data_IF_092762407568
#
_entry.id   IF_092762407568
#
_cell.length_a   1.000
_cell.length_b   1.000
_cell.length_c   1.000
_cell.angle_alpha   90.00
_cell.angle_beta   90.00
_cell.angle_gamma   90.00
#
_symmetry.space_group_name_H-M   'P 1'
#
loop_
_entity.id
_entity.type
_entity.pdbx_description
1 polymer ?
#
# COMPACT_ATOMS: atom_id res chain seq x y z
N UNK A 1 -60.33 -45.02 53.11
CA UNK A 1 -58.96 -44.37 53.45
C UNK A 1 -58.11 -44.55 51.87
N UNK A 2 -58.16 -43.64 51.03
CA UNK A 2 -57.14 -43.77 50.17
C UNK A 2 -57.30 -42.15 49.70
N UNK A 3 -56.60 -41.31 49.78
CA UNK A 3 -56.43 -40.06 49.05
C UNK A 3 -56.21 -40.04 47.45
N UNK A 4 -55.22 -38.74 46.67
CA UNK A 4 -54.66 -38.76 45.61
C UNK A 4 -55.63 -38.00 44.38
N UNK A 5 -55.30 -37.08 43.41
CA UNK A 5 -54.75 -36.09 43.45
C UNK A 5 -55.19 -35.54 42.75
N UNK A 6 -55.25 -34.05 42.61
CA UNK A 6 -55.46 -33.25 41.51
C UNK A 6 -54.47 -33.12 40.77
N UNK A 7 -53.99 -33.43 39.66
CA UNK A 7 -52.90 -32.91 38.46
C UNK A 7 -53.58 -32.25 37.33
N UNK A 8 -53.29 -30.73 37.27
CA UNK A 8 -53.53 -29.91 35.79
C UNK A 8 -51.88 -30.46 35.07
N UNK A 9 -52.00 -30.17 33.78
CA UNK A 9 -51.05 -30.15 32.79
C UNK A 9 -50.98 -28.75 32.42
N UNK A 10 -49.69 -28.36 32.61
CA UNK A 10 -49.71 -26.72 32.38
C UNK A 10 -49.12 -27.12 30.80
N UNK A 11 -49.41 -25.84 30.09
CA UNK A 11 -49.36 -25.89 28.56
C UNK A 11 -47.84 -25.39 28.35
N UNK A 12 -46.61 -26.15 27.74
CA UNK A 12 -45.70 -25.80 27.46
C UNK A 12 -45.79 -24.78 26.10
N UNK A 13 -45.13 -23.12 26.33
CA UNK A 13 -45.11 -21.95 25.00
C UNK A 13 -43.98 -22.64 24.28
N UNK A 14 -43.78 -23.40 23.75
CA UNK A 14 -42.34 -23.30 22.44
C UNK A 14 -41.96 -22.05 22.00
N UNK A 15 -40.41 -21.47 23.03
CA UNK A 15 -40.05 -20.38 22.55
C UNK A 15 -39.06 -20.72 21.33
N UNK A 16 -39.34 -20.19 20.10
CA UNK A 16 -39.17 -19.97 18.65
C UNK A 16 -37.65 -18.79 18.88
N UNK A 17 -36.69 -19.30 18.79
CA UNK A 17 -35.36 -18.39 18.82
C UNK A 17 -34.82 -18.13 17.51
N UNK A 18 -35.57 -17.27 17.22
CA UNK A 18 -34.79 -16.82 15.67
C UNK A 18 -33.27 -16.72 15.78
N UNK A 19 -32.60 -17.52 15.28
CA UNK A 19 -31.12 -16.71 15.14
C UNK A 19 -30.48 -15.52 14.05
N UNK A 20 -30.05 -14.85 14.32
CA UNK A 20 -29.91 -13.77 13.57
C UNK A 20 -29.03 -13.98 12.37
N UNK A 21 -29.63 -13.76 11.02
CA UNK A 21 -28.56 -14.26 9.96
C UNK A 21 -27.78 -13.04 9.75
N UNK A 22 -26.40 -13.20 9.85
CA UNK A 22 -24.94 -12.67 10.03
C UNK A 22 -25.02 -12.48 8.19
N UNK A 23 -25.45 -11.05 8.72
CA UNK A 23 -25.28 -10.68 6.62
C UNK A 23 -23.39 -10.74 6.38
N UNK A 24 -22.76 -11.92 6.01
CA UNK A 24 -21.87 -11.97 5.92
C UNK A 24 -21.41 -10.92 4.39
N UNK A 25 -20.94 -10.16 4.82
CA UNK A 25 -20.53 -9.09 3.66
C UNK A 25 -19.51 -9.99 2.85
N UNK A 26 -20.02 -9.86 1.51
CA UNK A 26 -19.10 -10.26 0.45
C UNK A 26 -17.38 -9.31 0.87
N UNK A 27 -16.45 -10.12 0.82
CA UNK A 27 -15.00 -9.22 0.57
C UNK A 27 -15.22 -8.55 -0.98
N UNK A 28 -15.62 -7.82 -1.33
CA UNK A 28 -15.46 -6.96 -2.22
C UNK A 28 -14.99 -5.69 -2.30
N UNK A 29 -14.72 -4.80 -1.43
CA UNK A 29 -14.26 -3.80 -0.72
C UNK A 29 -12.77 -4.12 -0.04
N UNK A 30 -12.23 -4.85 -0.41
CA UNK A 30 -10.53 -5.21 -0.03
C UNK A 30 -10.15 -4.02 -1.03
N UNK A 31 -10.03 -2.73 -1.23
CA UNK A 31 -9.03 -1.84 -1.76
C UNK A 31 -7.96 -2.57 -1.90
N UNK A 32 -7.51 -2.16 -3.12
CA UNK A 32 -6.37 -3.11 -4.41
C UNK A 32 -4.97 -2.16 -3.22
N UNK A 33 -4.83 -2.86 -1.94
CA UNK A 33 -3.69 -2.50 -1.47
C UNK A 33 -2.43 -3.27 -1.68
N UNK A 34 -1.73 -2.98 -2.62
CA UNK A 34 -0.36 -2.89 -3.12
C UNK A 34 0.11 -4.13 -2.15
N UNK A 35 0.39 -5.32 -2.27
CA UNK A 35 0.61 -6.52 -1.65
C UNK A 35 1.99 -5.96 -1.06
N UNK A 36 2.05 -5.96 0.53
CA UNK A 36 3.39 -6.31 0.99
C UNK A 36 3.99 -7.58 0.65
N UNK A 37 5.12 -6.67 -0.54
CA UNK A 37 5.60 -7.86 -1.96
C UNK A 37 5.91 -6.61 -3.12
N UNK A 38 5.27 -6.02 -3.15
CA UNK A 38 5.91 -5.48 -4.14
C UNK A 38 7.20 -4.44 -4.55
N UNK A 39 7.81 -4.94 -5.55
CA UNK A 39 9.10 -3.98 -6.14
C UNK A 39 8.88 -2.51 -6.21
N UNK A 40 9.55 -1.62 -5.67
CA UNK A 40 9.63 -0.14 -6.13
C UNK A 40 10.47 0.16 -7.00
N UNK A 41 10.15 0.81 -7.98
CA UNK A 41 11.42 1.63 -8.58
C UNK A 41 11.42 2.79 -8.17
N UNK A 42 12.60 4.12 -8.49
CA UNK A 42 13.00 4.64 -7.67
C UNK A 42 13.98 5.46 -8.84
N UNK A 43 13.51 7.18 -8.96
CA UNK A 43 14.68 7.83 -9.86
C UNK A 43 14.23 9.61 -10.00
N UNK A 44 14.81 10.28 -10.89
CA UNK A 44 14.76 11.19 -10.81
C UNK A 44 13.33 11.81 -12.46
N UNK A 45 12.56 12.28 -12.29
CA UNK A 45 11.72 13.26 -13.38
C UNK A 45 12.73 14.35 -13.63
N UNK A 46 12.59 14.16 -15.19
CA UNK A 46 13.82 15.45 -16.02
C UNK A 46 12.73 16.49 -16.22
N UNK A 47 12.73 17.46 -15.70
CA UNK A 47 11.98 18.52 -15.71
C UNK A 47 12.77 19.49 -16.92
N UNK A 48 12.22 20.31 -18.33
CA UNK A 48 12.87 21.17 -18.80
C UNK A 48 13.16 22.36 -18.15
N UNK A 49 11.90 23.05 -17.34
CA UNK A 49 11.91 24.27 -17.05
C UNK A 49 11.52 24.48 -15.43
N UNK A 50 11.99 23.31 -14.83
CA UNK A 50 11.99 23.35 -13.26
C UNK A 50 12.84 22.66 -12.54
N UNK A 51 12.97 22.06 -11.75
CA UNK A 51 13.99 21.37 -10.87
C UNK A 51 13.38 20.12 -10.99
N UNK A 52 14.45 19.17 -11.19
CA UNK A 52 14.01 17.65 -11.14
C UNK A 52 13.67 17.12 -9.69
N UNK A 53 12.94 16.33 -9.91
CA UNK A 53 12.06 15.71 -8.82
C UNK A 53 12.42 14.12 -8.63
N UNK A 54 12.51 13.53 -7.53
CA UNK A 54 12.62 12.28 -6.96
C UNK A 54 11.14 11.19 -7.21
N UNK A 55 11.29 10.42 -7.93
CA UNK A 55 9.82 9.97 -8.18
C UNK A 55 9.98 8.23 -7.73
N UNK A 56 8.91 7.91 -7.80
CA UNK A 56 8.72 6.24 -7.39
C UNK A 56 7.42 5.34 -8.15
N UNK A 57 7.84 4.23 -8.62
CA UNK A 57 6.75 3.55 -9.06
C UNK A 57 6.73 2.04 -8.90
N UNK A 58 5.33 1.55 -9.20
CA UNK A 58 5.67 -0.18 -8.68
C UNK A 58 6.81 -0.87 -9.68
N UNK A 59 7.85 -1.42 -9.47
CA UNK A 59 8.57 -2.03 -10.64
C UNK A 59 8.09 -2.59 -11.47
N UNK A 60 8.31 -2.83 -12.59
CA UNK A 60 7.56 -3.72 -13.57
C UNK A 60 5.98 -3.25 -14.41
N UNK A 61 5.40 -2.10 -13.42
CA UNK A 61 4.65 -1.25 -14.06
C UNK A 61 4.81 0.30 -14.68
N UNK A 62 4.34 0.72 -15.60
CA UNK A 62 4.97 1.88 -16.22
C UNK A 62 5.14 3.16 -15.10
N UNK A 63 6.15 3.67 -15.16
CA UNK A 63 6.48 4.59 -14.29
C UNK A 63 5.59 6.02 -15.31
N UNK A 64 5.29 6.41 -15.69
CA UNK A 64 4.77 7.37 -16.94
C UNK A 64 3.24 6.83 -16.64
N UNK A 65 2.69 8.36 -16.26
CA UNK A 65 2.93 9.01 -15.24
C UNK A 65 3.79 8.51 -14.17
N UNK A 66 4.46 9.87 -13.67
CA UNK A 66 5.21 9.30 -12.21
C UNK A 66 4.18 9.61 -11.11
N UNK A 67 4.12 8.04 -11.01
CA UNK A 67 3.27 7.63 -10.37
C UNK A 67 2.99 8.74 -9.05
N UNK A 68 4.17 8.93 -8.19
CA UNK A 68 4.17 10.02 -7.57
C UNK A 68 5.81 10.83 -7.48
N UNK A 69 5.56 11.75 -6.77
CA UNK A 69 6.23 12.76 -6.85
C UNK A 69 6.94 13.07 -5.56
N UNK A 70 8.64 12.64 -5.09
CA UNK A 70 8.59 12.89 -3.95
C UNK A 70 9.05 14.15 -3.47
N UNK A 71 9.51 15.57 -3.99
CA UNK A 71 10.21 16.44 -4.02
C UNK A 71 11.07 16.59 -4.62
N UNK A 72 11.44 17.60 -4.65
CA UNK A 72 12.69 18.38 -5.35
C UNK A 72 14.39 17.42 -5.11
N UNK A 73 15.01 17.02 -6.22
CA UNK A 73 16.05 16.19 -6.43
C UNK A 73 17.02 17.32 -5.58
N UNK A 74 16.97 18.33 -4.73
CA UNK A 74 18.28 19.04 -4.32
C UNK A 74 17.98 18.41 -2.86
N UNK A 75 17.29 17.27 -2.45
CA UNK A 75 17.50 16.83 -1.37
C UNK A 75 17.55 14.97 -1.78
N UNK A 76 17.62 14.29 -0.52
CA UNK A 76 17.90 13.07 -0.55
C UNK A 76 16.11 12.49 -0.98
N UNK A 77 16.19 11.44 -1.32
CA UNK A 77 15.04 10.64 -1.73
C UNK A 77 14.06 9.92 -0.28
N UNK A 78 14.97 9.92 0.63
CA UNK A 78 14.66 10.04 1.92
C UNK A 78 13.67 10.41 2.94
N UNK A 79 13.30 9.79 4.15
CA UNK A 79 12.23 10.76 5.04
C UNK A 79 11.13 11.49 4.21
N UNK A 80 10.76 11.25 2.86
CA UNK A 80 9.26 11.33 2.42
C UNK A 80 8.81 10.21 2.71
N UNK A 81 7.32 10.48 2.93
CA UNK A 81 6.14 9.55 3.17
C UNK A 81 5.32 9.49 1.77
N UNK A 82 5.42 8.43 1.10
CA UNK A 82 4.53 8.65 -0.59
C UNK A 82 3.76 7.33 -0.58
N UNK A 83 2.85 6.89 -0.82
CA UNK A 83 1.60 6.46 -0.90
C UNK A 83 1.49 5.68 -2.48
N UNK A 84 1.48 4.68 -2.53
CA UNK A 84 1.38 3.81 -4.05
C UNK A 84 0.45 2.53 -3.74
N UNK A 85 -0.47 2.91 -4.48
CA UNK A 85 -2.11 1.64 -4.38
C UNK A 85 -2.39 1.68 -3.35
N UNK A 86 -2.78 2.61 -2.28
CA UNK A 86 -3.39 2.96 -0.54
C UNK A 86 -2.09 2.53 0.25
N UNK A 87 -0.85 2.32 0.23
CA UNK A 87 0.03 1.38 0.86
C UNK A 87 0.72 2.95 1.12
N UNK A 88 0.94 3.20 2.11
CA UNK A 88 2.50 4.56 2.80
C UNK A 88 3.38 3.83 2.62
N UNK A 89 5.04 3.91 1.83
CA UNK A 89 6.22 3.52 2.16
C UNK A 89 7.30 4.97 2.35
N UNK A 90 7.82 4.43 2.76
CA UNK A 90 8.99 5.56 3.18
C UNK A 90 10.57 4.86 2.46
N UNK A 91 11.28 5.96 1.94
CA UNK A 91 12.77 5.69 1.42
C UNK A 91 13.82 5.79 2.91
N UNK A 92 14.52 5.08 3.42
CA UNK A 92 15.22 4.80 4.26
C UNK A 92 16.88 4.84 3.90
N UNK A 93 17.64 4.81 4.59
CA UNK A 93 19.31 5.06 4.97
C UNK A 93 20.12 5.19 3.64
N UNK A 94 19.63 6.59 3.02
CA UNK A 94 20.33 7.28 2.68
C UNK A 94 21.50 7.62 2.33
N UNK A 95 22.45 7.00 1.46
CA UNK A 95 23.49 7.27 1.03
C UNK A 95 24.06 8.70 0.80
N UNK A 96 25.11 9.63 0.97
CA UNK A 96 25.64 10.81 0.46
C UNK A 96 25.56 11.05 -0.67
N UNK A 97 24.75 9.89 -1.50
CA UNK A 97 24.76 10.10 -2.78
C UNK A 97 22.94 10.27 -3.10
N UNK A 98 22.05 10.48 -1.89
CA UNK A 98 20.90 10.33 -2.03
C UNK A 98 20.11 9.25 -2.26
N UNK A 99 20.92 8.64 -2.89
CA UNK A 99 20.00 7.25 -3.20
C UNK A 99 19.65 6.47 -2.06
N UNK A 100 18.39 5.94 -2.03
CA UNK A 100 17.99 5.50 -0.96
C UNK A 100 18.96 3.56 -0.59
N UNK A 101 19.15 3.20 0.60
CA UNK A 101 19.15 1.95 0.27
C UNK A 101 18.22 0.46 0.68
N UNK A 102 17.06 1.25 1.50
CA UNK A 102 16.29 0.58 2.27
C UNK A 102 14.83 1.13 1.72
N UNK A 103 13.85 0.07 1.56
CA UNK A 103 12.55 0.73 1.69
C UNK A 103 11.76 0.65 3.15
N UNK A 104 10.93 1.10 3.52
CA UNK A 104 10.63 1.23 4.89
C UNK A 104 8.43 1.36 4.85
N UNK A 105 7.77 0.60 5.57
CA UNK A 105 6.32 1.04 5.24
C UNK A 105 6.36 2.30 5.95
N UNK A 106 4.98 3.06 6.06
CA UNK A 106 4.76 4.33 6.31
C UNK A 106 5.14 4.69 7.79
N UNK A 107 5.09 3.66 8.63
CA UNK A 107 5.41 3.73 10.15
C UNK A 107 6.87 3.44 10.25
N UNK A 108 7.64 3.17 9.34
CA UNK A 108 9.45 3.26 9.42
C UNK A 108 9.77 1.68 9.74
N UNK A 109 8.53 0.72 9.63
CA UNK A 109 9.37 -0.73 9.46
C UNK A 109 10.05 -1.05 8.17
N UNK A 110 11.28 -1.46 8.26
CA UNK A 110 11.98 -2.37 7.30
C UNK A 110 11.42 -3.14 6.26
N UNK A 111 10.93 -3.01 5.17
CA UNK A 111 10.37 -4.03 4.03
C UNK A 111 11.17 -4.49 3.26
N UNK A 112 12.34 -3.87 2.80
CA UNK A 112 13.03 -4.04 1.48
C UNK A 112 14.60 -3.65 1.40
N UNK A 113 15.45 -4.45 0.86
CA UNK A 113 16.82 -4.05 0.48
C UNK A 113 17.01 -2.62 -1.18
N UNK A 114 17.24 -1.71 -1.01
CA UNK A 114 17.37 -1.37 -2.36
C UNK A 114 18.81 -0.99 -3.05
N UNK A 115 18.60 -1.74 -4.38
CA UNK A 115 19.97 -1.64 -4.95
C UNK A 115 19.66 -0.65 -6.50
N UNK A 116 21.23 -0.40 -6.57
CA UNK A 116 20.94 0.79 -8.27
C UNK A 116 20.69 -0.17 -8.88
N UNK A 117 20.23 0.72 -10.00
CA UNK A 117 20.01 0.28 -11.46
C UNK A 117 19.91 1.36 -12.39
N UNK A 118 20.11 1.52 -13.71
CA UNK A 118 20.13 2.79 -14.29
C UNK A 118 20.04 2.43 -15.60
N UNK A 119 18.60 2.59 -15.74
CA UNK A 119 18.09 3.54 -17.19
C UNK A 119 17.19 4.65 -17.17
N UNK A 120 16.95 4.70 -18.63
CA UNK A 120 16.62 6.13 -19.34
C UNK A 120 15.03 5.68 -19.54
N UNK A 121 13.89 5.84 -18.44
CA UNK A 121 12.53 5.80 -18.90
C UNK A 121 12.16 6.76 -20.05
N UNK A 122 11.86 6.23 -21.16
CA UNK A 122 11.00 7.52 -22.12
C UNK A 122 9.39 7.73 -21.74
N UNK A 123 9.16 8.93 -21.62
CA UNK A 123 7.44 9.02 -21.46
C UNK A 123 6.99 9.66 -22.63
N UNK A 124 5.78 9.52 -22.57
CA UNK A 124 5.52 10.07 -24.22
C UNK A 124 4.63 11.50 -24.04
N UNK A 125 4.01 12.16 -24.90
CA UNK A 125 3.52 13.31 -25.25
C UNK A 125 3.58 14.23 -24.39
N UNK A 126 2.56 14.93 -23.29
CA UNK A 126 3.38 15.66 -22.46
C UNK A 126 4.09 15.40 -21.28
N UNK A 127 4.51 14.35 -21.11
CA UNK A 127 5.00 13.76 -19.68
C UNK A 127 6.84 13.86 -19.84
N UNK A 128 7.50 14.08 -18.66
CA UNK A 128 8.83 14.49 -18.75
C UNK A 128 9.57 12.44 -18.68
N UNK A 129 10.59 12.58 -19.34
CA UNK A 129 11.56 11.57 -19.19
C UNK A 129 11.78 11.27 -17.65
N UNK A 130 11.96 10.13 -17.59
CA UNK A 130 12.35 9.39 -16.24
C UNK A 130 13.82 8.74 -15.82
N UNK A 131 15.07 9.31 -15.25
CA UNK A 131 16.32 8.14 -15.16
C UNK A 131 15.99 7.69 -13.58
N UNK A 132 16.02 6.51 -13.70
CA UNK A 132 16.30 5.24 -13.34
C UNK A 132 17.24 5.61 -12.36
N UNK A 133 17.47 5.23 -10.95
CA UNK A 133 18.18 5.17 -10.15
C UNK A 133 18.46 3.76 -9.73
N UNK A 134 17.68 3.15 -9.08
CA UNK A 134 17.27 1.84 -8.25
C UNK A 134 15.72 0.91 -8.61
N UNK A 135 16.01 0.65 -7.74
CA UNK A 135 14.41 -0.16 -7.34
C UNK A 135 15.37 -1.41 -6.20
N UNK A 136 13.96 -1.42 -5.05
CA UNK A 136 13.57 -2.35 -3.70
C UNK A 136 12.47 -3.22 -4.08
N UNK A 137 13.36 -4.37 -3.54
CA UNK A 137 12.96 -6.18 -4.47
C UNK A 137 13.14 -6.73 -2.58
#
# INVERSE_FOLDING_TARGET
>A
MQPQFLSLALASLALVTAVPVEQQSRPSDILERAPIGVGIGYGEELQSDSVNHWVAWVEGKSACPAVRILGSLQGNACNQVFNIDGQDYKFGDCGSDGNPRSLLDGGGNYLRGCSGDSDKIHCHGSQHDIKKHGKCL
#
